data_IF_891973865751
#
_entry.id   IF_891973865751
#
_cell.length_a   1.000
_cell.length_b   1.000
_cell.length_c   1.000
_cell.angle_alpha   90.00
_cell.angle_beta   90.00
_cell.angle_gamma   90.00
#
_symmetry.space_group_name_H-M   'P 1'
#
loop_
_entity.id
_entity.type
_entity.pdbx_description
1 polymer ?
#
# COMPACT_ATOMS: atom_id res chain seq x y z
N UNK A 1 0.23 7.81 -26.82
CA UNK A 1 0.49 8.07 -24.91
C UNK A 1 1.29 9.20 -24.49
N UNK A 2 0.66 10.05 -23.75
CA UNK A 2 1.64 11.09 -23.40
C UNK A 2 2.05 11.20 -21.51
N UNK A 3 3.25 10.59 -21.86
CA UNK A 3 3.91 10.59 -20.31
C UNK A 3 3.59 11.78 -19.43
N UNK A 4 3.65 11.05 -18.12
CA UNK A 4 3.48 12.23 -17.40
C UNK A 4 4.74 12.37 -16.48
N UNK A 5 5.06 14.11 -16.47
CA UNK A 5 5.97 14.72 -16.41
C UNK A 5 5.91 14.68 -15.02
N UNK A 6 7.47 15.11 -14.14
CA UNK A 6 7.51 15.03 -12.65
C UNK A 6 8.18 16.53 -12.41
N UNK A 7 7.68 17.44 -11.54
CA UNK A 7 8.41 18.55 -11.38
C UNK A 7 9.13 18.64 -10.03
N UNK A 8 9.01 17.64 -8.97
CA UNK A 8 9.70 17.47 -7.84
C UNK A 8 8.44 18.14 -6.70
N UNK A 9 7.46 18.96 -6.79
CA UNK A 9 6.98 19.33 -6.67
C UNK A 9 5.48 18.63 -6.01
N UNK A 10 4.93 18.04 -4.85
CA UNK A 10 4.01 17.29 -4.22
C UNK A 10 4.21 16.70 -3.24
N UNK A 11 2.87 15.91 -2.58
CA UNK A 11 2.86 15.08 -1.58
C UNK A 11 3.58 13.95 -2.18
N UNK A 12 4.47 12.81 -1.66
CA UNK A 12 5.14 11.94 -2.10
C UNK A 12 4.02 10.76 -2.91
N UNK A 13 2.85 10.53 -2.32
CA UNK A 13 1.63 10.42 -3.42
C UNK A 13 1.56 10.55 -4.71
N UNK A 14 2.48 11.67 -5.18
CA UNK A 14 2.57 11.85 -6.10
C UNK A 14 3.02 11.26 -6.85
N UNK A 15 4.87 11.57 -6.45
CA UNK A 15 6.07 11.04 -6.23
C UNK A 15 5.51 9.51 -7.11
N UNK A 16 4.80 9.06 -6.17
CA UNK A 16 5.05 7.26 -6.02
C UNK A 16 3.78 7.16 -7.44
N UNK A 17 3.15 7.80 -7.62
CA UNK A 17 2.35 7.66 -8.89
C UNK A 17 2.72 7.77 -9.97
N UNK A 18 3.69 8.81 -10.02
CA UNK A 18 4.42 9.10 -11.41
C UNK A 18 5.39 8.05 -11.51
N UNK A 19 6.20 7.37 -10.83
CA UNK A 19 7.18 6.50 -11.13
C UNK A 19 6.39 4.92 -11.18
N UNK A 20 5.17 4.51 -10.85
CA UNK A 20 4.17 3.56 -11.48
C UNK A 20 3.84 3.91 -12.81
N UNK A 21 3.18 4.97 -13.03
CA UNK A 21 3.02 5.36 -14.44
C UNK A 21 4.31 5.05 -15.33
N UNK A 22 5.10 5.46 -15.28
CA UNK A 22 6.44 5.39 -16.03
C UNK A 22 6.55 3.78 -16.18
N UNK A 23 6.53 3.38 -14.85
CA UNK A 23 7.58 1.66 -15.11
C UNK A 23 6.23 1.63 -16.08
N UNK A 24 4.99 1.38 -15.79
CA UNK A 24 3.91 0.62 -16.89
C UNK A 24 3.98 1.26 -18.45
N UNK A 25 4.59 2.27 -18.74
CA UNK A 25 5.27 2.59 -19.84
C UNK A 25 5.83 1.98 -20.36
N UNK A 26 6.94 1.82 -19.46
CA UNK A 26 8.27 0.93 -19.72
C UNK A 26 7.81 -1.09 -20.55
N UNK A 27 6.68 -1.32 -19.67
CA UNK A 27 6.53 -2.49 -19.79
C UNK A 27 5.51 -2.20 -20.78
N UNK A 28 4.60 -1.52 -21.47
CA UNK A 28 3.82 -1.16 -22.54
C UNK A 28 4.73 -1.12 -23.40
N UNK A 29 5.38 -0.69 -23.67
CA UNK A 29 6.75 -0.02 -24.86
C UNK A 29 7.63 -0.63 -25.07
N UNK A 30 7.58 -2.29 -23.89
CA UNK A 30 8.72 -3.15 -23.81
C UNK A 30 9.75 -2.74 -24.07
N UNK A 31 10.53 -1.46 -23.27
CA UNK A 31 11.99 -0.66 -22.96
C UNK A 31 12.50 -1.48 -21.98
N UNK A 32 13.89 -2.68 -22.14
CA UNK A 32 14.40 -3.51 -21.43
C UNK A 32 15.44 -3.08 -21.07
N UNK A 33 16.34 -2.22 -21.41
CA UNK A 33 17.44 -0.98 -21.70
C UNK A 33 17.71 -0.68 -20.67
N UNK A 34 18.66 -0.87 -19.42
CA UNK A 34 18.27 0.53 -18.40
C UNK A 34 19.17 1.23 -18.70
N UNK A 35 19.77 1.77 -19.26
CA UNK A 35 20.53 3.30 -20.08
C UNK A 35 18.97 3.82 -20.58
N UNK A 36 18.20 3.32 -21.38
CA UNK A 36 16.88 3.78 -21.99
C UNK A 36 15.98 3.99 -21.37
N UNK A 37 15.77 3.04 -20.03
CA UNK A 37 14.85 3.60 -19.26
C UNK A 37 15.29 4.41 -18.00
N UNK A 38 16.24 4.77 -17.82
CA UNK A 38 16.96 5.90 -17.27
C UNK A 38 16.91 7.09 -18.14
N UNK A 39 17.11 7.20 -18.94
CA UNK A 39 17.31 8.27 -19.71
C UNK A 39 15.74 8.93 -20.44
N UNK A 40 14.76 7.72 -20.44
CA UNK A 40 13.16 8.21 -20.43
C UNK A 40 13.03 8.58 -19.46
N UNK A 41 12.99 8.42 -17.94
CA UNK A 41 12.60 8.57 -16.80
C UNK A 41 13.18 10.57 -16.41
N UNK A 42 14.24 10.19 -16.66
CA UNK A 42 14.96 11.46 -16.38
C UNK A 42 14.60 12.86 -17.40
N UNK A 43 14.24 12.35 -18.69
CA UNK A 43 13.48 13.19 -19.50
C UNK A 43 12.44 13.84 -18.95
N UNK A 44 11.75 12.68 -18.39
CA UNK A 44 10.27 13.36 -17.56
C UNK A 44 10.29 14.14 -16.36
N UNK A 45 11.52 13.81 -15.75
CA UNK A 45 12.00 15.44 -15.19
C UNK A 45 11.87 16.63 -15.52
N UNK A 46 11.12 17.31 -14.93
CA UNK A 46 10.93 19.01 -15.34
C UNK A 46 11.12 19.86 -13.59
N UNK A 47 11.18 20.88 -14.03
CA UNK A 47 11.72 22.13 -12.68
C UNK A 47 12.64 21.59 -11.94
N UNK A 48 12.48 21.72 -10.40
CA UNK A 48 13.50 21.28 -9.39
C UNK A 48 13.78 19.93 -9.26
N UNK A 49 12.89 18.60 -9.83
CA UNK A 49 13.32 17.08 -10.13
C UNK A 49 14.33 17.25 -11.26
N UNK A 50 13.91 18.09 -12.21
CA UNK A 50 15.53 17.91 -13.27
C UNK A 50 16.31 18.27 -12.96
N UNK A 51 16.45 19.60 -12.02
CA UNK A 51 17.95 20.05 -11.42
C UNK A 51 18.42 19.67 -10.61
N UNK A 52 17.59 18.62 -9.76
CA UNK A 52 18.31 17.55 -8.33
C UNK A 52 18.66 16.33 -9.24
N UNK A 53 17.91 16.16 -10.65
CA UNK A 53 18.77 14.67 -11.05
C UNK A 53 20.16 15.44 -11.81
N UNK A 54 20.16 16.62 -12.34
CA UNK A 54 21.24 16.95 -12.87
C UNK A 54 22.26 16.85 -12.06
N UNK A 55 22.24 17.36 -10.88
CA UNK A 55 23.22 17.62 -9.73
C UNK A 55 23.63 16.14 -9.27
N UNK A 56 23.01 15.04 -8.98
CA UNK A 56 23.10 13.44 -9.10
C UNK A 56 24.43 13.12 -9.97
N UNK A 57 23.42 13.47 -10.93
CA UNK A 57 24.22 12.95 -12.87
C UNK A 57 25.91 13.50 -12.42
N UNK A 58 26.23 14.90 -12.01
CA UNK A 58 27.34 15.12 -11.58
C UNK A 58 27.89 14.65 -10.31
N UNK A 59 27.36 14.36 -8.99
CA UNK A 59 27.71 13.83 -7.92
C UNK A 59 28.56 12.40 -8.12
N UNK A 60 27.59 11.59 -8.78
CA UNK A 60 27.86 10.07 -9.33
C UNK A 60 28.65 9.64 -10.14
N UNK A 61 29.24 10.70 -10.87
CA UNK A 61 29.64 10.40 -12.77
C UNK A 61 28.99 9.50 -13.17
N UNK A 62 27.35 9.50 -13.34
CA UNK A 62 26.51 8.50 -14.03
C UNK A 62 26.62 8.43 -15.00
N UNK A 63 27.82 8.65 -15.96
CA UNK A 63 27.38 9.01 -17.28
C UNK A 63 28.05 7.53 -18.27
N UNK A 64 28.40 6.30 -17.63
CA UNK A 64 28.52 5.30 -18.14
C UNK A 64 28.22 3.83 -17.17
N UNK A 65 27.08 4.28 -16.44
CA UNK A 65 26.54 2.40 -15.16
C UNK A 65 25.18 3.09 -14.78
N UNK A 66 24.63 3.66 -15.05
CA UNK A 66 22.98 3.89 -14.09
C UNK A 66 22.41 2.52 -14.89
N UNK A 67 21.80 2.05 -13.61
CA UNK A 67 20.96 0.95 -14.11
C UNK A 67 19.76 1.66 -13.51
N UNK A 68 18.41 1.07 -14.18
CA UNK A 68 16.79 1.34 -13.26
C UNK A 68 17.05 0.90 -12.09
N UNK A 69 17.40 0.38 -11.42
CA UNK A 69 17.58 0.06 -10.03
C UNK A 69 18.01 0.74 -9.44
N UNK A 70 18.68 1.72 -9.51
CA UNK A 70 19.79 2.74 -9.14
C UNK A 70 19.62 3.99 -9.14
N UNK A 71 18.50 4.33 -10.17
CA UNK A 71 17.85 5.65 -10.42
C UNK A 71 17.00 5.60 -9.57
N UNK A 72 16.04 4.33 -9.41
CA UNK A 72 14.71 4.39 -8.84
C UNK A 72 15.45 4.22 -7.30
N UNK A 73 16.36 3.87 -7.02
CA UNK A 73 16.50 3.75 -5.57
C UNK A 73 16.77 5.13 -5.02
N UNK A 74 17.80 6.01 -5.81
CA UNK A 74 17.88 7.70 -5.71
C UNK A 74 16.46 8.09 -5.62
N UNK A 75 15.87 8.10 -6.57
CA UNK A 75 14.53 8.79 -6.57
C UNK A 75 13.61 8.72 -5.36
N UNK A 76 13.49 7.35 -5.06
CA UNK A 76 13.08 6.94 -3.54
C UNK A 76 13.11 7.62 -2.07
N UNK A 77 14.98 7.49 -2.40
CA UNK A 77 15.73 8.20 -1.23
C UNK A 77 15.30 9.60 -1.14
N UNK A 78 15.27 10.55 -2.34
CA UNK A 78 14.93 11.46 -2.47
C UNK A 78 13.48 12.17 -2.24
N UNK A 79 12.56 11.53 -2.83
CA UNK A 79 10.83 11.70 -2.32
C UNK A 79 10.29 10.37 -1.63
N UNK A 80 10.46 9.46 -0.87
CA UNK A 80 10.49 8.67 -0.27
C UNK A 80 11.52 8.47 1.02
N UNK A 81 12.07 9.53 1.82
CA UNK A 81 12.80 8.82 2.89
C UNK A 81 12.12 7.67 3.59
N UNK A 82 13.29 6.91 3.85
CA UNK A 82 12.84 5.87 5.08
C UNK A 82 12.28 6.51 6.09
N UNK A 83 12.65 7.60 6.89
CA UNK A 83 11.66 8.02 8.44
C UNK A 83 10.21 8.45 7.34
N UNK A 84 10.01 8.50 6.16
CA UNK A 84 8.93 8.32 6.05
C UNK A 84 7.73 7.31 5.78
N UNK A 85 8.54 6.70 5.21
CA UNK A 85 7.85 5.19 4.97
C UNK A 85 8.08 4.54 6.19
N UNK A 86 8.40 4.89 7.16
CA UNK A 86 8.25 4.36 8.84
C UNK A 86 6.97 5.09 9.42
N UNK A 87 6.85 6.81 9.12
CA UNK A 87 6.03 7.23 9.77
C UNK A 87 4.11 7.05 8.62
N UNK A 88 4.81 6.24 7.39
CA UNK A 88 3.24 5.75 6.85
C UNK A 88 3.19 4.49 7.12
N UNK A 89 3.68 3.64 7.42
CA UNK A 89 3.58 2.27 8.61
C UNK A 89 3.17 2.43 9.66
N UNK A 90 3.61 3.44 10.23
CA UNK A 90 3.26 3.83 11.88
C UNK A 90 1.58 3.95 11.77
N UNK A 91 1.61 5.06 10.54
CA UNK A 91 0.41 5.23 10.33
C UNK A 91 -1.09 4.00 9.98
N UNK A 92 -0.13 2.69 9.43
CA UNK A 92 -0.92 1.94 9.23
C UNK A 92 -1.05 1.17 10.10
N UNK A 93 0.03 1.06 11.18
CA UNK A 93 -0.66 0.60 12.24
C UNK A 93 -1.25 0.67 13.04
N UNK A 94 -1.64 1.78 13.35
CA UNK A 94 -2.60 2.26 13.95
C UNK A 94 -4.12 3.19 13.57
N UNK A 95 -4.02 2.53 12.11
CA UNK A 95 -5.36 2.94 11.21
C UNK A 95 -6.19 1.71 11.71
N UNK A 96 -7.29 3.17 12.30
CA UNK A 96 -8.66 2.78 12.86
C UNK A 96 -9.68 3.55 11.84
N UNK A 97 -10.90 3.16 12.14
CA UNK A 97 -12.39 3.68 11.22
C UNK A 97 -12.32 5.21 11.21
N UNK A 98 -12.75 4.94 12.99
CA UNK A 98 -12.94 6.30 13.86
C UNK A 98 -13.96 7.02 13.26
N UNK A 99 -14.44 8.39 12.69
CA UNK A 99 -15.47 9.00 12.01
C UNK A 99 -15.03 8.90 10.40
N UNK A 100 -14.01 8.81 10.48
CA UNK A 100 -14.12 8.08 8.63
C UNK A 100 -15.35 7.19 7.87
N UNK A 101 -15.95 7.61 6.45
CA UNK A 101 -17.09 6.74 6.42
C UNK A 101 -16.38 5.12 5.94
N UNK A 102 -16.75 4.43 5.55
CA UNK A 102 -16.46 2.84 5.07
C UNK A 102 -15.53 2.93 4.07
N UNK A 103 -15.78 3.83 2.91
CA UNK A 103 -15.08 4.31 1.57
C UNK A 103 -13.82 5.04 2.17
N UNK A 104 -13.69 6.02 2.56
CA UNK A 104 -12.58 6.80 3.08
C UNK A 104 -11.67 5.79 3.85
N UNK A 105 -11.70 4.92 5.18
CA UNK A 105 -11.21 3.95 5.36
C UNK A 105 -10.43 2.86 4.93
N UNK A 106 -11.29 2.32 3.63
CA UNK A 106 -11.24 1.46 2.30
C UNK A 106 -10.04 2.02 1.61
N UNK A 107 -9.98 3.42 1.22
CA UNK A 107 -9.28 3.91 0.28
C UNK A 107 -7.46 4.07 0.93
N UNK A 108 -7.92 4.40 2.32
CA UNK A 108 -7.28 5.13 3.36
C UNK A 108 -5.66 3.75 3.95
N UNK A 109 -6.79 2.07 4.04
CA UNK A 109 -6.13 1.45 4.25
C UNK A 109 -5.27 0.11 2.84
N UNK A 110 -6.16 0.59 1.98
CA UNK A 110 -5.14 0.86 0.46
C UNK A 110 -3.67 1.14 0.25
N UNK A 111 -4.59 2.55 0.25
CA UNK A 111 -2.98 3.45 0.15
C UNK A 111 -2.10 3.07 1.03
N UNK A 112 -2.46 2.89 2.20
CA UNK A 112 -1.02 3.02 3.57
C UNK A 112 -0.42 1.15 3.76
N UNK A 113 -1.25 0.18 2.95
CA UNK A 113 -1.22 -1.00 2.84
C UNK A 113 0.18 -1.47 2.27
N UNK A 114 0.10 -0.55 1.07
CA UNK A 114 1.52 -0.82 0.56
C UNK A 114 2.68 -0.63 0.85
N UNK A 115 3.32 0.33 1.82
CA UNK A 115 4.26 0.61 2.73
C UNK A 115 4.77 -0.18 4.10
N UNK A 116 3.72 -1.42 4.42
CA UNK A 116 4.02 -2.72 5.10
C UNK A 116 3.89 -3.76 4.97
N UNK A 117 4.05 -4.60 4.11
CA UNK A 117 3.97 -5.82 3.17
C UNK A 117 3.91 -6.65 4.07
N UNK A 118 4.80 -6.76 5.42
CA UNK A 118 4.86 -7.29 6.03
C UNK A 118 4.40 -7.65 7.12
N UNK A 119 3.14 -6.92 7.52
CA UNK A 119 2.34 -6.57 8.77
C UNK A 119 1.13 -7.58 8.23
N UNK A 120 0.84 -8.49 8.89
CA UNK A 120 -0.75 -9.41 8.63
C UNK A 120 -1.51 -8.83 7.83
N UNK A 121 -2.32 -8.17 6.94
CA UNK A 121 -3.78 -8.06 6.51
C UNK A 121 -4.70 -8.39 6.66
N UNK A 122 -4.61 -8.33 8.24
CA UNK A 122 -5.56 -9.00 9.07
C UNK A 122 -7.20 -8.26 9.09
N UNK A 123 -6.66 -7.79 7.69
CA UNK A 123 -8.72 -6.80 7.47
C UNK A 123 -8.64 -7.15 5.80
N UNK A 124 -8.20 -8.04 5.22
CA UNK A 124 -9.16 -8.43 4.07
C UNK A 124 -10.49 -8.79 4.27
N UNK A 125 -10.74 -9.09 5.27
CA UNK A 125 -12.53 -9.48 5.91
C UNK A 125 -12.99 -8.32 6.48
N UNK A 126 -12.30 -7.38 6.72
CA UNK A 126 -13.03 -5.97 6.79
C UNK A 126 -13.82 -5.18 5.44
N UNK A 127 -12.98 -5.36 4.72
CA UNK A 127 -12.68 -4.63 3.08
C UNK A 127 -14.01 -5.43 2.68
N UNK A 128 -13.79 -6.49 2.54
CA UNK A 128 -14.97 -7.52 2.13
C UNK A 128 -16.38 -7.67 2.64
N UNK A 129 -16.41 -7.22 3.94
CA UNK A 129 -17.54 -7.07 5.02
C UNK A 129 -18.34 -5.62 4.87
N UNK A 130 -17.27 -4.35 4.87
CA UNK A 130 -17.97 -3.26 4.64
C UNK A 130 -18.25 -3.39 3.15
N UNK A 131 -17.81 -3.95 1.78
CA UNK A 131 -18.02 -3.22 0.59
C UNK A 131 -19.19 -4.11 0.37
N UNK A 132 -19.52 -5.29 1.02
CA UNK A 132 -20.95 -6.24 1.37
C UNK A 132 -22.28 -5.51 1.71
N UNK A 133 -21.87 -4.98 3.11
CA UNK A 133 -22.85 -3.72 3.77
C UNK A 133 -23.28 -2.59 2.73
N UNK A 134 -22.25 -1.71 1.87
CA UNK A 134 -22.77 -0.84 0.83
C UNK A 134 -23.21 -1.56 -0.63
N UNK A 135 -22.82 -2.84 -0.60
CA UNK A 135 -23.32 -3.46 -1.71
C UNK A 135 -24.57 -4.15 -1.57
N UNK A 136 -25.33 -4.08 -0.40
CA UNK A 136 -26.39 -4.90 -0.04
C UNK A 136 -27.64 -3.77 -0.27
N UNK A 137 -27.69 -2.89 -0.56
CA UNK A 137 -28.81 -2.09 -0.45
C UNK A 137 -29.66 -2.13 -2.15
N UNK A 138 -28.90 -2.85 -2.96
CA UNK A 138 -29.39 -2.90 -4.51
C UNK A 138 -30.39 -4.19 -4.58
N UNK A 139 -30.73 -5.16 -3.29
CA UNK A 139 -31.14 -6.04 -3.56
C UNK A 139 -32.29 -6.63 -2.64
N UNK A 140 -32.84 -5.85 -1.74
CA UNK A 140 -33.48 -6.37 -0.69
C UNK A 140 -34.71 -5.16 -0.85
N UNK A 141 -35.28 -4.53 -1.85
CA UNK A 141 -36.62 -4.57 -2.34
C UNK A 141 -37.45 -5.84 -2.45
N UNK A 142 -37.44 -6.71 -1.60
CA UNK A 142 -38.57 -7.81 -1.60
C UNK A 142 -37.98 -8.36 -0.28
N UNK A 143 -38.00 -8.20 1.07
CA UNK A 143 -38.45 -8.68 1.99
C UNK A 143 -39.19 -8.19 2.81
N UNK A 144 -40.57 -7.96 2.67
CA UNK A 144 -41.98 -8.22 3.84
C UNK A 144 -41.38 -8.47 4.98
N UNK A 145 -41.45 -7.85 6.03
CA UNK A 145 -41.69 -8.36 7.51
C UNK A 145 -40.92 -8.40 8.59
N UNK A 146 -39.99 -7.59 9.17
CA UNK A 146 -40.28 -7.82 10.88
C UNK A 146 -40.29 -6.27 11.67
N UNK A 147 -40.64 -6.57 12.06
CA UNK A 147 -40.74 -5.45 13.32
C UNK A 147 -39.94 -5.43 14.40
N UNK A 148 -38.91 -4.87 14.83
CA UNK A 148 -38.97 -4.21 16.53
C UNK A 148 -37.77 -3.22 16.31
N UNK A 149 -38.08 -2.28 16.93
CA UNK A 149 -38.36 -1.58 17.78
C UNK A 149 -36.70 -1.47 18.49
N UNK A 150 -36.44 -0.13 18.94
CA UNK A 150 -35.59 0.31 19.67
C UNK A 150 -33.83 -0.01 19.66
N UNK A 151 -33.19 0.66 19.92
CA UNK A 151 -33.03 2.12 20.48
C UNK A 151 -31.59 2.41 20.13
N UNK A 152 -31.14 3.79 20.04
CA UNK A 152 -29.94 4.79 19.77
C UNK A 152 -28.57 3.42 21.00
N UNK A 153 -27.57 3.51 20.20
CA UNK A 153 -26.33 3.04 20.55
C UNK A 153 -25.43 3.06 19.76
N UNK A 154 -24.32 3.65 20.17
CA UNK A 154 -22.65 3.33 19.04
C UNK A 154 -22.36 1.93 19.63
N UNK A 155 -22.07 1.35 18.24
CA UNK A 155 -21.56 0.00 18.06
C UNK A 155 -19.91 0.61 18.73
N UNK A 156 -19.69 -0.15 19.66
CA UNK A 156 -18.18 -0.44 19.91
C UNK A 156 -17.95 -2.02 19.36
N UNK A 157 -17.16 -2.15 18.37
CA UNK A 157 -16.54 -3.54 18.21
C UNK A 157 -15.45 -3.31 18.91
N UNK A 158 -14.74 -4.62 19.97
CA UNK A 158 -13.70 -5.19 20.59
C UNK A 158 -13.21 -5.83 20.11
N UNK A 159 -11.65 -6.03 19.71
CA UNK A 159 -11.15 -7.30 19.07
C UNK A 159 -11.73 -8.35 19.55
N UNK A 160 -11.85 -9.40 19.16
CA UNK A 160 -11.83 -10.56 19.81
C UNK A 160 -10.51 -11.38 19.90
N UNK A 161 -10.13 -11.35 20.92
CA UNK A 161 -8.51 -12.15 21.30
C UNK A 161 -9.04 -13.85 21.06
N UNK A 162 -8.35 -14.22 20.07
CA UNK A 162 -8.28 -15.40 19.61
C UNK A 162 -7.81 -16.38 21.08
N UNK A 163 -8.29 -17.48 21.24
CA UNK A 163 -7.67 -18.35 22.38
C UNK A 163 -6.41 -18.81 22.42
N UNK A 164 -5.63 -18.70 22.92
CA UNK A 164 -4.40 -19.50 22.68
C UNK A 164 -4.82 -21.21 22.91
N UNK A 165 -4.38 -22.00 22.09
CA UNK A 165 -4.18 -23.22 22.35
C UNK A 165 -3.47 -23.74 23.48
N UNK A 166 -3.80 -24.26 24.43
CA UNK A 166 -3.66 -25.12 25.39
C UNK A 166 -3.66 -26.89 25.09
N UNK A 167 -2.24 -27.43 24.17
CA UNK A 167 -2.15 -28.52 23.94
C UNK A 167 -1.85 -29.32 25.22
N UNK A 168 -3.38 -29.89 25.84
CA UNK A 168 -2.84 -31.24 26.85
C UNK A 168 -2.25 -32.23 26.88
N UNK A 169 -1.17 -32.41 27.01
CA UNK A 169 -0.79 -34.17 27.06
C UNK A 169 -1.98 -34.87 26.87
N UNK A 170 -1.69 -35.90 26.05
CA UNK A 170 -2.33 -38.05 26.28
C UNK A 170 -1.61 -38.85 25.56
N UNK A 171 -1.11 -39.67 26.41
CA UNK A 171 -0.07 -40.88 26.42
C UNK A 171 -0.17 -41.52 25.18
N UNK A 172 0.92 -41.71 24.50
CA UNK A 172 1.50 -43.15 23.99
C UNK A 172 2.19 -44.50 24.55
N UNK A 173 1.79 -45.19 25.71
CA UNK A 173 2.17 -46.25 26.33
C UNK A 173 3.24 -47.57 25.24
N UNK A 174 4.25 -46.92 25.04
CA UNK A 174 5.08 -48.12 24.51
C UNK A 174 5.77 -49.19 25.44
N UNK A 175 5.20 -50.78 25.78
CA UNK A 175 5.77 -51.24 26.03
C UNK A 175 7.05 -51.74 26.43
N UNK A 176 7.94 -52.27 27.57
CA UNK A 176 8.91 -52.65 27.87
C UNK A 176 8.26 -54.15 28.12
N UNK A 177 9.38 -55.69 27.56
CA UNK A 177 9.58 -56.47 28.08
C UNK A 177 10.89 -57.31 27.41
N UNK A 178 11.68 -57.48 28.14
CA UNK A 178 12.58 -58.57 27.83
C UNK A 178 12.56 -59.62 26.76
#
# INVERSE_FOLDING_TARGET
MNPPSFDGLGDLVVAGHWLSEIRKIFDTVRITEDDMKVSFASYQLVGEANEWWESIKEAKGVDRGMTWANFKSTFEDQYFPEAYRDELREQFEKLVQEDMTISEYAIKFQSLSRFAPDLPKNFEISLIYLIVQEGWSLKRSSAKSLRAVGSRGKCQWAPVLLPREVSTRRDKEITHRD
#
